data_IF_307157733358
#
_entry.id   IF_307157733358
#
_cell.length_a   1.000
_cell.length_b   1.000
_cell.length_c   1.000
_cell.angle_alpha   90.00
_cell.angle_beta   90.00
_cell.angle_gamma   90.00
#
_symmetry.space_group_name_H-M   'P 1'
#
loop_
_entity.id
_entity.type
_entity.pdbx_description
1 polymer ?
#
# COMPACT_ATOMS: atom_id res chain seq x y z
N UNK A 1 -15.54 70.16 33.20
CA UNK A 1 -15.29 68.76 33.28
C UNK A 1 -15.82 67.96 32.53
N UNK A 2 -16.23 68.73 31.04
CA UNK A 2 -16.51 68.28 30.04
C UNK A 2 -15.44 67.86 29.20
N UNK A 3 -14.19 68.79 28.61
CA UNK A 3 -12.84 68.41 28.32
C UNK A 3 -12.24 67.43 28.71
N UNK A 4 -12.06 66.85 30.47
CA UNK A 4 -11.35 66.02 30.83
C UNK A 4 -12.34 64.17 30.47
N UNK A 5 -13.67 64.67 30.30
CA UNK A 5 -14.21 63.29 29.97
C UNK A 5 -14.02 62.89 28.29
N UNK A 6 -13.72 63.76 27.45
CA UNK A 6 -13.26 63.59 25.91
C UNK A 6 -12.48 63.30 26.05
N UNK A 7 -11.72 63.60 26.73
CA UNK A 7 -10.10 63.05 26.47
C UNK A 7 -10.18 61.88 27.05
N UNK A 8 -10.92 61.27 27.90
CA UNK A 8 -11.01 60.07 28.30
C UNK A 8 -11.70 59.07 27.64
N UNK A 9 -12.66 59.43 27.08
CA UNK A 9 -13.41 58.61 26.33
C UNK A 9 -12.23 58.56 24.88
N UNK A 10 -11.70 59.74 24.54
CA UNK A 10 -10.61 59.43 23.00
C UNK A 10 -9.46 58.47 23.50
N UNK A 11 -9.11 58.37 24.66
CA UNK A 11 -8.05 57.74 24.94
C UNK A 11 -8.84 55.95 25.12
N UNK A 12 -9.54 56.11 25.93
CA UNK A 12 -10.39 54.84 26.22
C UNK A 12 -10.36 53.99 24.78
N UNK A 13 -11.13 54.77 23.78
CA UNK A 13 -11.02 54.69 22.56
C UNK A 13 -10.25 54.10 21.02
N UNK A 14 -9.03 54.68 21.49
CA UNK A 14 -7.74 54.61 21.20
C UNK A 14 -7.24 53.74 21.71
N UNK A 15 -7.42 53.14 22.87
CA UNK A 15 -6.85 51.53 23.32
C UNK A 15 -7.48 50.73 23.28
N UNK A 16 -8.76 50.70 22.67
CA UNK A 16 -9.74 49.37 22.51
C UNK A 16 -9.30 49.22 21.26
N UNK A 17 -9.42 49.98 20.27
CA UNK A 17 -8.81 50.01 18.85
C UNK A 17 -7.63 49.46 18.53
N UNK A 18 -6.75 50.22 19.40
CA UNK A 18 -5.47 48.96 19.56
C UNK A 18 -5.18 47.55 20.00
N UNK A 19 -5.48 47.22 20.72
CA UNK A 19 -6.04 46.34 21.98
C UNK A 19 -6.93 45.04 20.69
N UNK A 20 -7.74 45.74 19.42
CA UNK A 20 -8.76 44.99 19.02
C UNK A 20 -7.37 44.45 17.74
N UNK A 21 -6.88 45.52 17.25
CA UNK A 21 -6.00 45.41 16.06
C UNK A 21 -4.89 44.32 15.89
N UNK A 22 -4.37 44.38 17.74
CA UNK A 22 -3.35 43.28 18.04
C UNK A 22 -3.92 42.16 18.44
N UNK A 23 -5.30 42.35 18.86
CA UNK A 23 -5.83 40.79 18.60
C UNK A 23 -6.14 40.34 17.64
N UNK A 24 -6.27 41.00 16.54
CA UNK A 24 -6.60 40.46 15.52
C UNK A 24 -4.91 40.03 14.55
N UNK A 25 -4.08 40.25 14.27
CA UNK A 25 -3.08 40.08 14.02
C UNK A 25 -2.38 38.46 15.10
N UNK A 26 -2.23 38.78 16.31
CA UNK A 26 -2.17 37.44 16.94
C UNK A 26 -3.08 37.02 16.68
N UNK A 27 -4.27 36.59 16.32
CA UNK A 27 -5.27 35.58 15.90
C UNK A 27 -4.77 35.29 14.30
N UNK A 28 -4.22 35.91 13.67
CA UNK A 28 -3.70 35.72 12.21
C UNK A 28 -2.05 34.37 12.51
N UNK A 29 -1.64 35.22 13.42
CA UNK A 29 -0.40 34.47 13.53
C UNK A 29 -0.78 33.06 13.85
N UNK A 30 -1.51 33.29 15.24
CA UNK A 30 -2.06 31.98 15.96
C UNK A 30 -2.66 30.64 15.00
N UNK A 31 -3.62 31.53 13.81
CA UNK A 31 -4.46 30.66 13.35
C UNK A 31 -3.09 29.94 12.37
N UNK A 32 -2.51 30.50 11.69
CA UNK A 32 -1.20 30.39 10.70
C UNK A 32 -0.04 29.26 11.30
N UNK A 33 0.19 29.36 12.31
CA UNK A 33 0.90 28.45 13.26
C UNK A 33 0.16 27.24 13.42
N UNK A 34 -1.00 26.95 13.89
CA UNK A 34 -1.53 25.82 14.19
C UNK A 34 -1.89 25.01 12.72
N UNK A 35 -2.20 26.10 11.79
CA UNK A 35 -2.49 25.37 10.08
C UNK A 35 -1.36 24.16 9.93
N UNK A 36 -0.30 25.07 9.82
CA UNK A 36 1.44 24.97 9.82
C UNK A 36 1.52 23.15 10.27
N UNK A 37 1.38 23.76 11.54
CA UNK A 37 1.24 21.92 12.49
C UNK A 37 0.20 20.85 12.19
N UNK A 38 -1.11 21.27 12.28
CA UNK A 38 -1.73 20.79 11.48
C UNK A 38 -1.64 19.84 9.84
N UNK A 39 -0.77 20.33 9.21
CA UNK A 39 -0.37 20.10 7.46
C UNK A 39 0.53 19.11 8.10
N UNK A 40 1.24 19.75 8.90
CA UNK A 40 2.72 18.84 9.63
C UNK A 40 2.19 17.30 9.81
N UNK A 41 1.43 17.53 10.74
CA UNK A 41 0.42 16.12 10.87
C UNK A 41 -0.18 15.29 10.27
N UNK A 42 -1.19 16.50 9.59
CA UNK A 42 -1.74 14.64 8.23
C UNK A 42 -0.63 14.16 7.24
N UNK A 43 0.40 14.85 6.82
CA UNK A 43 1.34 14.71 6.30
C UNK A 43 2.12 13.70 6.90
N UNK A 44 2.49 13.41 7.71
CA UNK A 44 3.19 12.46 9.06
C UNK A 44 2.43 11.27 9.13
N UNK A 45 0.87 11.40 9.62
CA UNK A 45 -0.45 10.63 9.56
C UNK A 45 -0.72 9.86 7.71
N UNK A 46 -0.54 10.73 6.98
CA UNK A 46 -0.77 10.05 5.92
C UNK A 46 0.48 9.18 5.09
N UNK A 47 1.56 9.62 5.60
CA UNK A 47 2.78 8.87 4.95
C UNK A 47 2.95 7.70 5.38
N UNK A 48 2.98 7.92 7.25
CA UNK A 48 3.09 6.81 8.37
C UNK A 48 2.03 5.88 8.22
N UNK A 49 0.47 5.79 7.45
CA UNK A 49 -0.45 5.12 7.33
C UNK A 49 -0.40 4.19 6.30
N UNK A 50 0.06 4.90 5.33
CA UNK A 50 0.48 4.39 3.94
C UNK A 50 1.47 3.65 4.06
N UNK A 51 2.68 3.53 4.16
CA UNK A 51 3.75 3.14 4.46
C UNK A 51 3.76 1.46 4.91
N UNK A 52 2.83 1.97 6.23
CA UNK A 52 2.43 0.76 6.75
C UNK A 52 1.04 -0.13 6.53
N UNK A 53 0.30 0.49 5.77
CA UNK A 53 -0.36 -0.37 5.53
C UNK A 53 0.03 -0.77 3.80
N UNK A 54 1.06 -0.27 3.12
CA UNK A 54 1.63 -0.91 1.93
C UNK A 54 2.68 -2.50 2.46
N UNK A 55 3.49 -2.17 3.68
CA UNK A 55 3.95 -3.18 4.06
C UNK A 55 2.78 -4.19 4.41
N UNK A 56 1.77 -4.09 4.90
CA UNK A 56 0.91 -5.31 5.38
C UNK A 56 0.80 -5.98 3.81
N UNK A 57 0.21 -5.14 3.10
CA UNK A 57 -0.80 -5.18 1.99
C UNK A 57 0.54 -6.04 0.88
N UNK A 58 1.82 -5.77 0.99
CA UNK A 58 3.39 -6.33 0.25
C UNK A 58 3.19 -7.56 1.19
N UNK A 59 2.95 -8.05 2.58
CA UNK A 59 3.55 -9.28 3.11
C UNK A 59 1.85 -10.24 2.66
N UNK A 60 1.06 -9.65 2.80
CA UNK A 60 -0.23 -10.51 2.21
C UNK A 60 -0.03 -10.66 0.61
N UNK A 61 0.22 -10.20 -0.04
CA UNK A 61 0.09 -10.47 -1.60
C UNK A 61 1.60 -11.60 -1.66
N UNK A 62 2.65 -11.01 -1.10
CA UNK A 62 3.74 -11.84 -1.11
C UNK A 62 3.35 -13.78 -0.23
N UNK A 63 2.66 -13.46 0.67
CA UNK A 63 1.90 -14.80 1.16
C UNK A 63 0.78 -15.51 0.47
N UNK A 64 -0.16 -14.59 -0.50
CA UNK A 64 -0.69 -15.18 -1.32
C UNK A 64 0.16 -15.73 -2.43
N UNK A 65 0.97 -15.07 -2.95
CA UNK A 65 1.72 -15.50 -3.89
C UNK A 65 2.33 -17.00 -3.68
N UNK A 66 2.79 -17.03 -2.25
CA UNK A 66 3.68 -17.96 -2.03
C UNK A 66 2.87 -19.62 -1.83
N UNK A 67 1.35 -19.00 -1.77
CA UNK A 67 0.46 -20.30 -1.11
C UNK A 67 -0.18 -20.29 -2.58
N UNK A 68 -0.10 -19.67 -3.49
CA UNK A 68 -0.70 -19.98 -4.92
C UNK A 68 0.28 -20.99 -5.78
N UNK A 69 1.63 -20.29 -5.33
CA UNK A 69 3.13 -21.84 -5.95
C UNK A 69 3.01 -22.78 -5.39
N UNK A 70 2.99 -23.16 -4.38
CA UNK A 70 2.52 -24.50 -3.36
C UNK A 70 1.60 -24.89 -3.87
N UNK A 71 0.59 -24.60 -4.24
CA UNK A 71 -0.78 -24.90 -5.06
C UNK A 71 -0.33 -25.70 -6.06
N UNK A 72 0.35 -24.86 -7.10
CA UNK A 72 0.14 -25.03 -8.38
C UNK A 72 1.51 -26.51 -8.56
N UNK A 73 2.64 -26.12 -7.81
CA UNK A 73 3.49 -27.26 -7.46
C UNK A 73 2.82 -28.73 -6.97
N UNK A 74 1.70 -28.34 -5.96
CA UNK A 74 1.01 -29.84 -5.65
C UNK A 74 0.33 -30.38 -6.34
N UNK A 75 -0.30 -29.29 -7.32
CA UNK A 75 -0.79 -29.87 -8.33
C UNK A 75 -0.18 -30.71 -9.40
N UNK A 76 0.82 -30.09 -10.11
CA UNK A 76 1.35 -30.75 -11.18
C UNK A 76 2.12 -31.55 -10.90
N UNK A 77 3.08 -32.00 -9.57
CA UNK A 77 4.02 -33.03 -8.79
C UNK A 77 2.65 -34.20 -9.22
N UNK A 78 1.73 -34.59 -8.00
CA UNK A 78 0.65 -35.08 -8.06
C UNK A 78 -0.12 -35.82 -9.66
N UNK A 79 -0.64 -34.67 -10.22
CA UNK A 79 -0.69 -35.31 -11.97
C UNK A 79 0.23 -35.50 -12.62
N UNK A 80 1.34 -36.00 -12.26
CA UNK A 80 2.45 -36.59 -13.09
C UNK A 80 2.66 -37.70 -12.66
N UNK A 81 2.25 -38.35 -11.23
CA UNK A 81 2.61 -39.63 -10.66
C UNK A 81 0.76 -40.33 -10.88
N UNK A 82 -0.11 -39.52 -11.50
CA UNK A 82 -1.24 -40.02 -11.73
C UNK A 82 -1.29 -41.09 -12.62
N UNK A 83 -2.17 -42.66 -12.02
CA UNK A 83 -1.85 -43.80 -12.96
C UNK A 83 -2.72 -43.18 -14.31
N UNK A 84 -1.95 -43.96 -15.59
CA UNK A 84 -2.27 -43.49 -16.90
C UNK A 84 -3.58 -44.53 -16.94
N UNK A 85 -5.04 -44.15 -16.49
CA UNK A 85 -5.76 -44.59 -17.01
C UNK A 85 -7.11 -44.12 -16.85
N UNK A 86 -7.39 -42.83 -16.49
CA UNK A 86 -8.44 -42.01 -16.31
C UNK A 86 -8.33 -40.77 -16.82
N UNK A 87 -8.81 -40.83 -17.80
CA UNK A 87 -9.64 -39.52 -19.04
C UNK A 87 -10.39 -39.39 -17.98
N UNK A 88 -10.32 -38.73 -17.23
CA UNK A 88 -11.86 -37.82 -16.35
C UNK A 88 -11.81 -36.95 -16.84
N UNK A 89 -12.64 -35.97 -16.09
CA UNK A 89 -13.36 -34.81 -16.82
C UNK A 89 -12.50 -33.73 -15.36
N UNK A 90 -12.58 -32.25 -15.39
CA UNK A 90 -11.97 -31.62 -14.71
C UNK A 90 -12.58 -31.33 -13.50
N UNK A 91 -13.70 -31.98 -13.07
CA UNK A 91 -13.99 -31.72 -11.78
C UNK A 91 -13.91 -32.85 -11.24
N UNK A 92 -13.53 -34.20 -11.81
CA UNK A 92 -13.09 -35.34 -11.19
C UNK A 92 -11.45 -35.46 -10.97
N UNK A 93 -10.44 -35.18 -11.75
CA UNK A 93 -9.37 -34.62 -11.80
C UNK A 93 -9.34 -33.63 -10.34
N UNK A 94 -9.98 -32.84 -9.57
CA UNK A 94 -9.89 -31.75 -9.09
C UNK A 94 -10.55 -32.51 -7.77
N UNK A 95 -11.24 -33.06 -7.61
CA UNK A 95 -11.88 -33.93 -5.80
C UNK A 95 -10.84 -34.98 -6.08
N UNK A 96 -10.04 -35.92 -7.07
CA UNK A 96 -9.55 -36.40 -6.96
C UNK A 96 -7.93 -36.17 -6.55
N UNK A 97 -7.63 -34.97 -6.42
CA UNK A 97 -6.29 -34.38 -6.33
C UNK A 97 -6.13 -33.63 -5.22
N UNK A 98 -7.82 -32.80 -4.89
CA UNK A 98 -7.76 -32.75 -3.23
C UNK A 98 -7.92 -33.89 -2.40
N UNK A 99 -8.37 -34.91 -2.95
CA UNK A 99 -7.80 -35.98 -1.73
C UNK A 99 -6.75 -36.90 -1.46
N UNK A 100 -5.94 -36.90 -2.18
CA UNK A 100 -4.75 -37.57 -2.58
C UNK A 100 -3.74 -36.43 -1.52
N UNK A 101 -4.45 -34.94 -1.78
CA UNK A 101 -3.00 -33.80 -1.10
C UNK A 101 -3.24 -33.86 0.15
N UNK A 102 -4.73 -33.66 0.78
CA UNK A 102 -5.04 -33.76 1.93
C UNK A 102 -4.30 -34.95 2.79
N UNK A 103 -4.61 -35.79 2.15
CA UNK A 103 -4.49 -37.52 2.55
C UNK A 103 -2.33 -37.37 2.72
N UNK A 104 -1.92 -37.32 2.05
CA UNK A 104 -0.47 -36.86 1.83
C UNK A 104 -0.12 -35.82 2.99
N UNK A 105 -0.71 -34.53 3.03
CA UNK A 105 -0.33 -33.58 4.25
C UNK A 105 -0.62 -34.12 5.30
N UNK A 106 -2.05 -34.95 5.89
CA UNK A 106 -2.34 -35.33 7.16
C UNK A 106 -1.51 -36.30 7.23
N UNK A 107 -0.55 -37.20 6.45
CA UNK A 107 0.18 -38.71 6.34
C UNK A 107 1.62 -38.02 7.48
N UNK A 108 1.79 -36.87 6.04
CA UNK A 108 3.25 -36.64 6.34
C UNK A 108 3.27 -35.38 7.41
N UNK A 109 2.45 -34.35 7.72
CA UNK A 109 2.85 -33.29 8.87
C UNK A 109 1.36 -33.68 10.15
N UNK A 110 0.69 -34.42 10.04
CA UNK A 110 0.05 -34.89 11.32
C UNK A 110 -1.23 -33.71 11.40
N UNK A 111 -1.41 -33.06 10.37
CA UNK A 111 -2.31 -31.89 10.85
C UNK A 111 -2.89 -32.28 9.28
N UNK A 112 -4.58 -31.87 9.71
CA UNK A 112 -5.53 -31.88 8.57
C UNK A 112 -5.51 -30.08 8.02
N UNK A 113 -5.37 -30.46 6.74
CA UNK A 113 -5.24 -29.65 6.28
C UNK A 113 -5.99 -29.19 4.85
N UNK A 114 -7.09 -28.38 4.91
CA UNK A 114 -8.11 -28.35 3.40
C UNK A 114 -6.83 -27.79 2.22
N UNK A 115 -7.30 -28.85 1.27
CA UNK A 115 -6.66 -28.08 0.30
C UNK A 115 -7.79 -28.15 -1.22
N UNK A 116 -7.95 -26.81 -1.80
CA UNK A 116 -8.76 -26.99 -3.11
C UNK A 116 -8.23 -26.91 -4.41
N UNK A 117 -8.56 -28.60 -4.84
CA UNK A 117 -8.17 -29.05 -6.23
C UNK A 117 -8.63 -28.07 -7.33
N UNK A 118 -9.57 -27.74 -7.18
CA UNK A 118 -9.95 -26.82 -8.29
C UNK A 118 -9.16 -25.63 -8.76
N UNK A 119 -8.91 -24.80 -7.38
CA UNK A 119 -7.98 -23.60 -7.20
C UNK A 119 -6.37 -24.02 -7.87
N UNK A 120 -6.06 -24.71 -7.37
CA UNK A 120 -4.73 -25.39 -7.50
C UNK A 120 -4.66 -25.66 -8.90
N UNK A 121 -5.59 -26.49 -9.55
CA UNK A 121 -6.05 -26.60 -11.24
C UNK A 121 -5.78 -25.53 -12.08
N UNK A 122 -6.52 -24.32 -11.32
CA UNK A 122 -6.67 -23.27 -12.24
C UNK A 122 -5.25 -22.59 -12.06
N UNK A 123 -4.32 -22.71 -11.12
CA UNK A 123 -3.45 -21.88 -10.94
C UNK A 123 -2.21 -22.43 -11.49
N UNK A 124 -2.18 -23.90 -11.91
CA UNK A 124 -1.37 -24.64 -13.22
C UNK A 124 -1.96 -24.30 -14.51
N UNK A 125 -3.05 -24.12 -14.68
CA UNK A 125 -3.71 -24.04 -16.40
C UNK A 125 -3.23 -22.45 -16.19
N UNK A 126 -2.86 -21.49 -15.75
CA UNK A 126 -2.46 -19.54 -15.63
C UNK A 126 -1.65 -19.95 -15.90
N UNK A 127 -0.03 -20.73 -14.87
CA UNK A 127 0.90 -20.96 -15.30
C UNK A 127 1.02 -21.36 -16.83
N UNK A 128 0.79 -22.62 -17.49
CA UNK A 128 0.86 -22.82 -18.70
C UNK A 128 0.31 -22.36 -19.78
N UNK A 129 -0.89 -21.44 -19.65
CA UNK A 129 -0.87 -20.96 -20.44
C UNK A 129 -0.05 -18.96 -20.80
N UNK A 130 1.01 -19.39 -19.55
CA UNK A 130 2.10 -18.66 -19.76
C UNK A 130 3.20 -18.77 -21.11
N UNK A 131 3.30 -20.02 -20.55
CA UNK A 131 4.60 -20.62 -20.99
C UNK A 131 5.54 -20.09 -22.61
N UNK A 132 4.82 -19.48 -22.94
CA UNK A 132 4.98 -18.72 -24.34
C UNK A 132 4.86 -17.29 -25.32
N UNK A 133 4.44 -16.61 -23.84
CA UNK A 133 4.14 -14.90 -24.33
C UNK A 133 4.87 -14.17 -23.06
N UNK A 134 6.20 -13.93 -22.73
CA UNK A 134 6.60 -12.91 -21.48
C UNK A 134 6.91 -11.66 -22.65
N UNK A 135 6.99 -10.34 -22.08
CA UNK A 135 5.87 -10.89 -21.09
C UNK A 135 4.31 -10.38 -21.01
N UNK A 136 3.26 -10.85 -20.30
CA UNK A 136 2.44 -11.34 -20.82
C UNK A 136 1.24 -10.19 -21.30
N UNK A 137 0.11 -9.76 -21.95
CA UNK A 137 -0.52 -9.06 -22.92
C UNK A 137 -0.68 -8.18 -21.58
N UNK A 138 -0.98 -7.07 -21.28
CA UNK A 138 -1.43 -6.51 -20.07
C UNK A 138 -0.41 -5.99 -19.36
N UNK A 139 0.77 -6.45 -19.12
CA UNK A 139 1.89 -6.12 -18.23
C UNK A 139 1.98 -4.52 -18.58
N UNK A 140 2.37 -3.43 -17.61
CA UNK A 140 2.58 -1.91 -17.65
C UNK A 140 3.69 -1.79 -18.42
N UNK A 141 4.31 -1.91 -19.66
CA UNK A 141 5.94 -1.58 -19.81
C UNK A 141 6.16 -0.41 -18.90
N UNK A 142 7.01 -0.80 -17.74
CA UNK A 142 8.15 -0.13 -16.97
C UNK A 142 8.57 1.22 -17.89
N UNK A 143 8.29 1.65 -18.49
CA UNK A 143 9.18 3.26 -19.01
C UNK A 143 10.12 3.34 -17.86
N UNK A 144 11.74 2.88 -18.30
CA UNK A 144 12.96 3.36 -17.63
C UNK A 144 12.58 3.93 -16.99
N UNK A 145 12.46 4.75 -14.99
CA UNK A 145 12.88 4.68 -14.48
C UNK A 145 14.14 5.40 -14.05
N UNK A 146 15.10 5.28 -15.14
CA UNK A 146 15.98 6.09 -15.31
C UNK A 146 15.99 7.66 -15.88
N UNK A 147 15.69 8.02 -15.10
CA UNK A 147 16.15 9.79 -15.13
C UNK A 147 16.01 10.24 -13.56
N UNK A 148 16.72 9.79 -12.75
CA UNK A 148 17.08 10.22 -10.80
C UNK A 148 17.92 11.15 -11.83
N UNK A 149 17.18 12.56 -11.69
CA UNK A 149 17.77 13.81 -12.23
C UNK A 149 18.54 14.28 -10.39
N UNK A 150 19.78 13.95 -10.46
CA UNK A 150 21.07 14.14 -9.78
C UNK A 150 20.63 15.46 -9.60
N UNK A 151 20.47 15.82 -8.38
CA UNK A 151 20.52 17.60 -7.81
C UNK A 151 21.76 18.05 -8.03
N UNK A 152 21.80 19.02 -9.37
CA UNK A 152 22.79 19.81 -9.75
C UNK A 152 23.30 20.38 -8.95
N UNK A 153 24.93 20.57 -8.57
CA UNK A 153 25.38 20.90 -7.43
C UNK A 153 25.65 22.74 -7.69
N UNK A 154 25.52 23.25 -7.03
CA UNK A 154 25.67 25.01 -6.91
C UNK A 154 26.86 25.36 -7.78
N UNK A 155 26.68 26.33 -8.41
CA UNK A 155 28.26 27.00 -8.84
C UNK A 155 28.95 28.01 -7.30
N UNK A 156 29.92 27.09 -7.44
CA UNK A 156 31.09 28.43 -6.80
C UNK A 156 31.41 29.28 -7.33
N UNK A 157 30.62 30.63 -6.67
CA UNK A 157 31.37 31.85 -7.21
C UNK A 157 32.85 31.88 -6.94
N UNK A 158 33.21 32.29 -7.83
CA UNK A 158 34.36 32.91 -8.24
C UNK A 158 34.09 34.39 -7.50
N UNK A 159 34.41 35.67 -6.64
CA UNK A 159 34.64 36.34 -6.59
C UNK A 159 36.41 36.97 -7.18
N UNK A 160 36.22 37.81 -7.97
CA UNK A 160 38.13 38.45 -8.32
C UNK A 160 38.28 39.43 -7.18
#
# INVERSE_FOLDING_TARGET
MVVLSDLKMATSLLLLLFAAFMGLRASKMFGQRRSVQALELAHMLYYRSTSNNSELLSALALRAHDEHTKEALLAHSFLARRPLGGDSGPEETSQWLQSEVENWLLAQSGCDVAFNGARALGHLQALTSSNGMYPPPGFPKLESLATVTLPQAAPRSENP
#
